data_IF_094126222218
#
_entry.id   IF_094126222218
#
_cell.length_a   1.000
_cell.length_b   1.000
_cell.length_c   1.000
_cell.angle_alpha   90.00
_cell.angle_beta   90.00
_cell.angle_gamma   90.00
#
_symmetry.space_group_name_H-M   'P 1'
#
loop_
_entity.id
_entity.type
_entity.pdbx_description
1 polymer ?
#
# COMPACT_ATOMS: atom_id res chain seq x y z
N UNK A 1 7.77 -4.20 -10.03
CA UNK A 1 7.62 -5.45 -9.34
C UNK A 1 7.74 -6.63 -9.86
N UNK A 2 8.32 -7.90 -9.60
CA UNK A 2 8.70 -9.16 -10.47
C UNK A 2 7.49 -10.14 -9.47
N UNK A 3 7.99 -11.20 -9.97
CA UNK A 3 7.18 -12.69 -9.54
C UNK A 3 7.83 -12.89 -8.16
N UNK A 4 7.29 -13.09 -7.39
CA UNK A 4 7.53 -13.80 -5.95
C UNK A 4 7.98 -12.31 -5.09
N UNK A 5 7.42 -10.88 -5.48
CA UNK A 5 7.37 -10.08 -4.85
C UNK A 5 6.00 -10.14 -3.65
N UNK A 6 6.01 -9.66 -2.63
CA UNK A 6 5.13 -9.26 -1.49
C UNK A 6 4.27 -8.01 -1.88
N UNK A 7 3.06 -7.74 -1.81
CA UNK A 7 2.87 -7.23 -1.68
C UNK A 7 1.75 -6.33 -0.16
N UNK A 8 1.73 -4.94 -0.38
CA UNK A 8 1.33 -4.46 1.04
C UNK A 8 0.74 -3.08 0.75
N UNK A 9 0.20 -2.27 1.56
CA UNK A 9 -0.64 -1.22 1.99
C UNK A 9 -0.11 -0.32 2.74
N UNK A 10 0.46 0.81 2.76
CA UNK A 10 0.75 1.67 4.06
C UNK A 10 -0.30 3.04 4.14
N UNK A 11 -0.66 3.33 5.14
CA UNK A 11 -1.69 3.92 5.54
C UNK A 11 -3.36 3.03 5.49
N UNK A 12 -4.04 4.08 6.01
CA UNK A 12 -5.97 3.36 5.63
C UNK A 12 -6.15 4.11 4.24
N UNK A 13 -7.17 3.05 4.09
CA UNK A 13 -8.08 3.71 2.95
C UNK A 13 -8.91 5.00 3.38
N UNK A 14 -9.07 6.29 3.41
CA UNK A 14 -10.48 7.14 4.26
C UNK A 14 -10.72 8.18 2.55
N UNK A 15 -12.06 8.21 2.75
CA UNK A 15 -12.49 9.18 1.92
C UNK A 15 -13.57 10.36 2.70
N UNK A 16 -13.70 11.02 2.17
CA UNK A 16 -14.99 12.14 2.72
C UNK A 16 -16.21 11.30 1.53
N UNK A 17 -17.57 11.67 2.54
CA UNK A 17 -17.76 12.97 3.68
C UNK A 17 -17.61 11.79 4.99
N UNK A 18 -17.24 10.71 4.84
CA UNK A 18 -17.67 9.58 5.76
C UNK A 18 -16.49 9.65 6.95
N UNK A 19 -15.38 10.33 6.36
CA UNK A 19 -13.88 10.22 7.34
C UNK A 19 -13.62 12.06 7.57
N UNK A 20 -13.59 12.32 8.37
CA UNK A 20 -12.62 13.93 8.31
C UNK A 20 -11.25 13.49 8.63
N UNK A 21 -10.45 14.01 7.14
CA UNK A 21 -9.04 13.74 6.51
C UNK A 21 -8.05 14.61 7.51
N UNK A 22 -7.76 14.62 8.14
CA UNK A 22 -6.47 15.69 8.80
C UNK A 22 -5.42 15.41 8.79
N UNK A 23 -4.56 16.48 8.65
CA UNK A 23 -2.91 16.21 8.23
C UNK A 23 -2.15 15.59 8.97
N UNK A 24 -2.54 15.71 10.13
CA UNK A 24 -1.82 15.09 11.32
C UNK A 24 -2.37 13.32 11.64
N UNK A 25 -3.65 13.04 11.00
CA UNK A 25 -3.87 11.49 11.28
C UNK A 25 -2.92 10.59 11.02
N UNK A 26 -2.38 9.90 12.03
CA UNK A 26 -1.24 8.93 11.83
C UNK A 26 -1.18 7.85 11.28
N UNK A 27 -2.98 7.74 10.27
CA UNK A 27 -3.42 6.38 9.81
C UNK A 27 -3.34 7.13 8.05
N UNK A 28 -2.66 7.92 8.38
CA UNK A 28 -2.41 8.63 6.37
C UNK A 28 -1.02 8.28 6.65
N UNK A 29 -0.83 7.97 5.04
CA UNK A 29 0.54 7.86 4.26
C UNK A 29 0.95 9.62 4.26
N UNK A 30 2.00 9.69 5.29
CA UNK A 30 2.54 11.20 5.27
C UNK A 30 3.76 11.29 3.97
N UNK A 31 3.96 12.46 3.30
CA UNK A 31 4.43 12.48 2.43
C UNK A 31 6.08 12.04 2.58
N UNK A 32 6.36 11.98 4.07
CA UNK A 32 8.07 12.29 4.37
C UNK A 32 7.93 10.08 4.48
N UNK A 33 6.89 9.47 4.63
CA UNK A 33 6.63 8.04 4.71
C UNK A 33 6.87 7.85 2.95
N UNK A 34 6.04 8.27 2.05
CA UNK A 34 5.98 8.24 0.75
C UNK A 34 7.62 8.29 0.61
N UNK A 35 8.23 9.28 0.64
CA UNK A 35 9.39 9.15 0.40
C UNK A 35 10.44 8.56 0.69
N UNK A 36 10.69 7.85 1.78
CA UNK A 36 11.17 6.45 2.46
C UNK A 36 10.82 5.35 1.94
N UNK A 37 9.52 5.32 1.25
CA UNK A 37 9.04 3.78 0.97
C UNK A 37 9.82 3.66 -0.61
N UNK A 38 9.54 5.08 -1.15
CA UNK A 38 10.38 4.95 -2.63
C UNK A 38 11.87 4.98 -2.68
N UNK A 39 12.34 5.03 -1.78
CA UNK A 39 14.16 5.16 -1.21
C UNK A 39 14.34 3.78 -0.99
N UNK A 40 13.33 2.55 -0.40
CA UNK A 40 13.84 1.70 0.36
C UNK A 40 14.49 0.51 -0.76
N UNK A 41 15.70 0.02 -0.35
CA UNK A 41 16.37 -1.09 -1.16
C UNK A 41 14.94 -2.18 -1.17
N UNK A 42 14.41 -2.95 -1.99
CA UNK A 42 13.71 -3.74 -1.91
C UNK A 42 12.22 -3.73 -2.05
N UNK A 43 11.90 -2.12 -2.33
CA UNK A 43 10.45 -1.41 -2.72
C UNK A 43 11.17 -1.76 -4.44
N UNK A 44 9.74 -1.96 -4.55
CA UNK A 44 10.01 -2.20 -6.66
C UNK A 44 9.46 -1.64 -6.75
N UNK A 45 7.69 -1.23 -6.88
CA UNK A 45 6.57 -0.51 -7.12
C UNK A 45 6.03 0.29 -6.03
N UNK A 46 5.23 1.26 -6.21
CA UNK A 46 4.09 1.87 -5.46
C UNK A 46 3.51 2.42 -6.27
N UNK A 47 1.99 2.51 -6.08
CA UNK A 47 0.90 3.20 -6.73
C UNK A 47 -0.05 3.56 -5.27
N UNK A 48 -0.55 5.07 -5.66
CA UNK A 48 -1.24 5.71 -4.89
C UNK A 48 -2.90 4.98 -5.06
N UNK A 49 -3.79 5.21 -4.23
CA UNK A 49 -4.62 4.90 -3.78
C UNK A 49 -5.50 5.78 -4.29
N UNK A 50 -6.62 5.33 -4.96
CA UNK A 50 -7.87 6.10 -5.50
C UNK A 50 -9.11 6.03 -5.50
N UNK A 51 -10.28 6.02 -5.73
CA UNK A 51 -11.58 6.16 -5.98
C UNK A 51 -11.85 4.22 -5.80
N UNK A 52 -11.47 3.51 -6.40
CA UNK A 52 -11.74 2.60 -6.88
C UNK A 52 -11.08 1.29 -6.35
N UNK A 53 -10.47 1.92 -4.70
CA UNK A 53 -9.80 1.06 -3.52
C UNK A 53 -8.47 0.01 -3.86
N UNK A 54 -8.23 -0.39 -2.57
CA UNK A 54 -7.06 -1.18 -2.78
C UNK A 54 -6.88 -2.02 -2.96
N UNK A 55 -8.67 -2.59 -3.44
CA UNK A 55 -8.00 -4.12 -4.12
C UNK A 55 -8.12 -4.14 -5.71
N UNK A 56 -8.62 -2.88 -6.36
CA UNK A 56 -8.34 -2.39 -8.08
C UNK A 56 -6.63 -1.54 -8.21
N UNK A 57 -5.93 -0.99 -6.99
CA UNK A 57 -4.76 -0.29 -7.51
C UNK A 57 -3.68 -1.74 -7.26
N UNK A 58 -3.90 -2.41 -6.45
CA UNK A 58 -2.80 -3.88 -6.22
C UNK A 58 -3.02 -4.64 -7.01
N UNK A 59 -4.32 -4.93 -8.02
CA UNK A 59 -4.33 -5.12 -8.96
C UNK A 59 -3.82 -4.68 -10.61
N UNK A 60 -3.80 -3.63 -10.24
CA UNK A 60 -3.40 -2.55 -11.54
C UNK A 60 -1.68 -2.62 -11.23
N UNK A 61 -1.10 -3.12 -9.95
CA UNK A 61 0.57 -3.14 -9.49
C UNK A 61 0.43 -4.47 -10.32
N UNK A 62 -0.11 -5.43 -10.25
CA UNK A 62 0.14 -6.80 -10.78
C UNK A 62 0.13 -6.70 -11.84
N UNK A 63 -0.84 -6.08 -12.68
CA UNK A 63 -1.14 -6.15 -13.96
C UNK A 63 -0.02 -5.62 -14.71
N UNK A 64 0.69 -4.30 -14.26
CA UNK A 64 1.35 -3.38 -14.83
C UNK A 64 3.16 -4.13 -15.31
N UNK A 65 3.14 -5.38 -13.67
CA UNK A 65 4.26 -6.35 -13.93
C UNK A 65 3.94 -8.01 -15.18
N UNK A 66 2.34 -7.54 -15.52
CA UNK A 66 2.06 -9.22 -16.12
C UNK A 66 2.17 -10.53 -15.14
N UNK A 67 1.46 -9.93 -14.14
CA UNK A 67 1.53 -11.09 -12.94
C UNK A 67 -0.09 -11.06 -12.58
N UNK A 68 -0.08 -11.78 -11.30
CA UNK A 68 -1.67 -11.79 -10.69
C UNK A 68 -1.30 -11.42 -8.76
N UNK A 69 -2.00 -10.94 -8.20
CA UNK A 69 -1.92 -11.06 -7.14
C UNK A 69 -2.32 -12.63 -6.64
N UNK A 70 -1.75 -13.32 -5.30
CA UNK A 70 -2.18 -14.02 -5.27
C UNK A 70 -2.52 -13.35 -3.26
N UNK A 71 -3.92 -12.63 -3.09
CA UNK A 71 -4.40 -12.17 -2.05
C UNK A 71 -4.24 -12.77 -0.81
N UNK A 72 -3.97 -12.36 0.51
CA UNK A 72 -4.03 -12.83 1.44
C UNK A 72 -4.93 -12.33 2.22
N UNK A 73 -5.35 -12.79 3.13
CA UNK A 73 -6.37 -12.38 4.29
C UNK A 73 -6.13 -11.18 4.89
N UNK A 74 -7.03 -10.47 5.31
CA UNK A 74 -6.99 -9.01 5.73
C UNK A 74 -8.32 -8.42 6.49
N UNK A 75 -8.24 -7.88 7.32
CA UNK A 75 -9.35 -7.19 7.67
C UNK A 75 -9.49 -5.59 7.38
N UNK A 76 -8.52 -4.88 6.27
CA UNK A 76 -8.91 -3.69 6.01
C UNK A 76 -9.67 -3.96 5.00
N UNK A 77 -10.42 -3.02 4.76
CA UNK A 77 -12.05 -3.01 3.61
C UNK A 77 -11.08 -1.90 2.19
N UNK A 78 -10.93 -3.31 1.72
CA UNK A 78 -10.06 -3.47 0.28
C UNK A 78 -10.68 -2.52 -0.70
N UNK A 79 -11.90 -2.51 -0.59
CA UNK A 79 -13.11 -1.50 -2.05
C UNK A 79 -13.07 -0.32 -1.50
N UNK A 80 -13.19 0.01 -0.39
CA UNK A 80 -12.96 1.61 -0.28
C UNK A 80 -12.19 2.46 -0.66
N UNK A 81 -12.42 3.41 -0.93
CA UNK A 81 -12.04 4.55 -1.72
C UNK A 81 -10.73 5.24 -0.10
N UNK A 82 -9.52 5.13 -1.34
CA UNK A 82 -8.62 5.82 -0.43
C UNK A 82 -8.26 7.27 -0.91
N UNK A 83 -9.36 8.09 -0.45
CA UNK A 83 -9.19 9.31 -1.43
C UNK A 83 -8.07 10.37 -0.74
N UNK A 84 -8.02 11.47 -1.44
CA UNK A 84 -6.84 12.09 -1.76
C UNK A 84 -5.77 11.53 -1.87
N UNK A 85 -5.71 10.29 -1.95
CA UNK A 85 -4.41 9.16 -2.10
C UNK A 85 -3.98 8.97 0.00
N UNK A 86 -4.90 8.96 0.37
CA UNK A 86 -4.38 8.38 2.29
C UNK A 86 -3.64 7.16 2.59
N UNK A 87 -3.48 6.70 1.50
CA UNK A 87 -2.60 5.06 1.70
C UNK A 87 -1.72 4.86 0.59
N UNK A 88 -0.76 4.43 0.44
CA UNK A 88 -0.20 3.66 -1.02
C UNK A 88 -0.45 2.20 -1.09
N UNK A 89 0.10 1.43 -2.25
CA UNK A 89 -0.25 -0.28 -2.87
C UNK A 89 1.24 -0.02 -2.63
N UNK A 90 2.36 -1.13 -2.16
CA UNK A 90 3.69 -1.14 -2.81
C UNK A 90 3.74 -2.64 -3.40
N UNK A 91 4.93 -3.05 -3.93
CA UNK A 91 5.44 -4.29 -4.08
C UNK A 91 6.80 -4.38 -3.41
N UNK A 92 7.39 -5.41 -3.20
CA UNK A 92 8.50 -5.66 -1.91
C UNK A 92 9.25 -6.75 -1.91
N UNK A 93 10.62 -6.79 -1.97
CA UNK A 93 11.33 -8.37 -2.28
C UNK A 93 11.01 -9.49 -1.14
N UNK A 94 10.63 -9.07 -0.13
CA UNK A 94 10.70 -9.82 0.90
C UNK A 94 10.15 -9.58 1.89
N UNK A 95 9.82 -10.15 3.29
CA UNK A 95 9.32 -10.15 4.76
C UNK A 95 10.06 -9.15 5.42
N UNK A 96 11.71 -9.17 5.33
CA UNK A 96 12.61 -8.79 6.02
C UNK A 96 12.56 -7.29 5.96
N UNK A 97 12.40 -7.14 4.24
CA UNK A 97 11.95 -5.56 3.98
C UNK A 97 10.77 -5.27 4.10
N UNK A 98 9.63 -5.89 4.56
CA UNK A 98 8.45 -5.92 5.14
C UNK A 98 8.80 -5.06 7.14
N UNK A 99 9.25 -5.76 7.37
CA UNK A 99 9.42 -5.83 8.45
C UNK A 99 10.84 -4.05 8.78
N UNK A 100 11.04 -3.84 8.12
CA UNK A 100 11.95 -3.03 7.71
C UNK A 100 11.50 -1.64 7.98
N UNK A 101 10.33 -1.85 6.24
CA UNK A 101 9.56 -0.82 6.67
C UNK A 101 8.32 -0.43 7.64
N UNK A 102 8.18 -1.41 7.82
CA UNK A 102 6.99 -1.25 9.10
C UNK A 102 7.86 -0.21 10.56
N UNK A 103 8.85 -0.28 10.62
CA UNK A 103 10.12 0.42 11.69
C UNK A 103 10.35 1.96 11.11
N UNK A 104 10.35 2.00 9.79
CA UNK A 104 10.91 2.97 9.08
C UNK A 104 9.58 4.23 8.93
N UNK A 105 8.38 3.40 8.93
CA UNK A 105 7.65 4.63 8.35
C UNK A 105 6.34 4.83 9.73
N UNK A 106 5.89 5.66 9.53
CA UNK A 106 4.85 6.39 10.60
C UNK A 106 3.45 5.56 10.63
N UNK A 107 3.04 6.05 9.20
CA UNK A 107 1.86 5.21 8.68
C UNK A 107 1.44 3.74 9.22
N UNK A 108 -0.03 3.06 9.34
CA UNK A 108 0.34 1.81 9.45
C UNK A 108 0.15 0.94 8.26
N UNK A 109 0.85 0.22 8.18
CA UNK A 109 0.74 -0.92 6.72
C UNK A 109 0.59 -2.07 7.34
N UNK A 110 -0.51 -3.02 6.15
CA UNK A 110 -0.85 -3.92 6.05
C UNK A 110 -0.74 -4.77 5.13
N UNK A 111 -0.32 -6.08 4.91
CA UNK A 111 0.13 -7.04 4.52
C UNK A 111 -1.30 -7.50 3.55
N UNK A 112 -1.08 -7.43 1.99
CA UNK A 112 -2.21 -8.17 1.23
C UNK A 112 -2.07 -9.24 0.04
N UNK A 113 -0.96 -9.68 0.40
CA UNK A 113 -0.55 -10.99 -0.58
C UNK A 113 0.61 -11.22 -1.45
N UNK A 114 1.13 -11.77 -2.49
CA UNK A 114 2.25 -12.24 -2.92
C UNK A 114 1.98 -12.19 -4.66
N UNK A 115 2.84 -11.54 -5.44
CA UNK A 115 2.87 -11.41 -6.94
C UNK A 115 2.89 -12.84 -7.73
N UNK A 116 2.28 -13.68 -8.55
CA UNK A 116 2.76 -14.82 -9.34
C UNK A 116 2.42 -14.81 -10.86
#
# INVERSE_FOLDING_TARGET
>A
SQKGDLVAVAGIPKSGPRFRIEPQDPELISLSDLRRLRKMPGVHDLLPVGSKGVAYEAGELAKSAGLRLRQAQTDLDLLRSGGPATCVVFSLMSNDVLQTIKKAIGAPVNFLGELY
#
